data_IF_862660119912
#
_entry.id   IF_862660119912
#
_cell.length_a   1.000
_cell.length_b   1.000
_cell.length_c   1.000
_cell.angle_alpha   90.00
_cell.angle_beta   90.00
_cell.angle_gamma   90.00
#
_symmetry.space_group_name_H-M   'P 1'
#
loop_
_entity.id
_entity.type
_entity.pdbx_description
1 polymer ?
#
# COMPACT_ATOMS: atom_id res chain seq x y z
N UNK A 1 -5.41 18.57 -15.67
CA UNK A 1 -5.74 18.00 -17.04
C UNK A 1 -7.41 17.96 -16.58
N UNK A 2 -8.49 17.79 -17.80
CA UNK A 2 -9.75 17.62 -17.41
C UNK A 2 -10.03 16.40 -18.18
N UNK A 3 -10.35 14.87 -17.81
CA UNK A 3 -10.44 13.82 -18.10
C UNK A 3 -12.12 13.62 -18.41
N UNK A 4 -12.54 12.54 -19.21
CA UNK A 4 -13.88 12.42 -19.92
C UNK A 4 -13.67 10.79 -19.63
N UNK A 5 -14.84 10.13 -18.89
CA UNK A 5 -15.03 9.14 -18.94
C UNK A 5 -16.32 8.69 -18.69
N UNK A 6 -16.68 7.37 -19.32
CA UNK A 6 -18.45 6.76 -19.04
C UNK A 6 -18.29 5.97 -17.99
N UNK A 7 -18.59 5.96 -16.97
CA UNK A 7 -18.39 4.56 -15.78
C UNK A 7 -20.42 4.47 -15.72
N UNK A 8 -20.06 3.26 -14.94
CA UNK A 8 -21.74 2.79 -14.56
C UNK A 8 -21.78 3.44 -13.43
N UNK A 9 -23.19 4.49 -13.13
CA UNK A 9 -23.88 5.08 -12.03
C UNK A 9 -23.89 4.23 -10.46
N UNK A 10 -23.79 3.13 -10.79
CA UNK A 10 -23.92 2.02 -9.54
C UNK A 10 -22.14 2.24 -8.55
N UNK A 11 -21.24 1.99 -9.99
CA UNK A 11 -20.43 1.82 -9.27
C UNK A 11 -19.67 3.90 -8.71
N UNK A 12 -20.52 4.79 -9.30
CA UNK A 12 -20.31 6.09 -8.76
C UNK A 12 -20.72 6.58 -7.52
N UNK A 13 -21.84 5.55 -7.25
CA UNK A 13 -22.77 5.85 -6.29
C UNK A 13 -22.09 5.41 -5.31
N UNK A 14 -21.46 4.27 -5.19
CA UNK A 14 -20.82 3.38 -4.29
C UNK A 14 -19.60 4.13 -3.88
N UNK A 15 -18.52 4.60 -5.02
CA UNK A 15 -17.40 5.10 -4.51
C UNK A 15 -17.36 6.48 -3.61
N UNK A 16 -18.87 7.39 -4.24
CA UNK A 16 -19.15 8.32 -3.16
C UNK A 16 -19.57 8.01 -2.27
N UNK A 17 -20.11 7.12 -1.65
CA UNK A 17 -20.61 6.45 -0.40
C UNK A 17 -19.38 6.15 0.28
N UNK A 18 -18.27 5.51 -0.20
CA UNK A 18 -17.54 4.50 0.76
C UNK A 18 -16.07 5.56 0.88
N UNK A 19 -15.72 6.33 -0.20
CA UNK A 19 -14.60 7.27 -0.59
C UNK A 19 -14.56 8.63 0.41
N UNK A 20 -16.06 8.96 0.51
CA UNK A 20 -16.35 10.04 1.54
C UNK A 20 -15.91 10.86 0.89
N UNK A 21 -15.05 11.60 -0.11
CA UNK A 21 -14.53 12.15 -0.52
C UNK A 21 -15.88 13.96 -0.72
N UNK A 22 -15.44 15.38 -1.17
CA UNK A 22 -16.19 16.61 -0.83
C UNK A 22 -17.40 16.18 -1.80
N UNK A 23 -16.41 16.04 -3.21
CA UNK A 23 -17.02 15.69 -4.19
C UNK A 23 -16.90 14.56 -5.43
N UNK A 24 -17.72 14.20 -6.44
CA UNK A 24 -17.38 13.12 -7.17
C UNK A 24 -15.64 12.64 -7.63
N UNK A 25 -14.96 13.82 -7.80
CA UNK A 25 -13.56 13.66 -8.29
C UNK A 25 -12.48 13.56 -7.18
N UNK A 26 -13.05 13.77 -6.02
CA UNK A 26 -12.34 14.01 -4.73
C UNK A 26 -12.38 12.45 -4.38
N UNK A 27 -13.84 11.76 -4.59
CA UNK A 27 -14.14 10.49 -4.05
C UNK A 27 -13.21 9.67 -5.13
N UNK A 28 -13.21 9.76 -6.23
CA UNK A 28 -13.20 9.20 -7.60
C UNK A 28 -11.08 8.75 -7.30
N UNK A 29 -10.70 10.04 -6.79
CA UNK A 29 -9.28 9.95 -6.37
C UNK A 29 -9.02 9.45 -5.76
N UNK A 30 -9.39 9.49 -4.11
CA UNK A 30 -9.07 8.62 -3.15
C UNK A 30 -9.40 6.85 -3.46
N UNK A 31 -10.08 6.86 -4.21
CA UNK A 31 -10.42 5.54 -4.42
C UNK A 31 -9.57 4.66 -5.54
N UNK A 32 -9.30 5.83 -6.26
CA UNK A 32 -7.57 5.28 -7.12
C UNK A 32 -6.48 5.46 -6.83
N UNK A 33 -6.09 6.45 -5.46
CA UNK A 33 -5.19 6.31 -4.85
C UNK A 33 -4.60 5.15 -4.23
N UNK A 34 -5.58 4.96 -3.25
CA UNK A 34 -5.95 3.73 -2.63
C UNK A 34 -6.03 2.25 -3.42
N UNK A 35 -6.53 2.09 -4.41
CA UNK A 35 -5.85 1.09 -5.64
C UNK A 35 -4.60 0.83 -5.67
N UNK A 36 -4.10 2.43 -6.08
CA UNK A 36 -2.48 2.20 -6.75
C UNK A 36 -1.49 1.45 -4.95
N UNK A 37 -1.69 2.35 -3.99
CA UNK A 37 -1.07 1.60 -3.16
C UNK A 37 -1.59 -0.11 -2.70
N UNK A 38 -2.64 -0.35 -2.55
CA UNK A 38 -3.03 -2.05 -2.47
C UNK A 38 -2.24 -2.26 -3.60
N UNK A 39 -1.54 -2.20 -5.15
CA UNK A 39 -1.38 -3.13 -5.95
C UNK A 39 0.38 -2.90 -5.62
N UNK A 40 0.80 -1.65 -5.07
CA UNK A 40 2.02 -1.54 -4.69
C UNK A 40 2.43 -2.58 -3.52
N UNK A 41 1.83 -2.58 -2.09
CA UNK A 41 2.12 -3.70 -1.79
C UNK A 41 1.97 -5.56 -2.21
N UNK A 42 1.12 -5.32 -2.80
CA UNK A 42 1.16 -6.91 -3.68
C UNK A 42 2.26 -6.78 -4.23
N UNK A 43 3.07 -6.06 -5.14
CA UNK A 43 3.65 -6.15 -6.01
C UNK A 43 5.14 -5.80 -4.86
N UNK A 44 4.97 -5.58 -4.13
CA UNK A 44 6.49 -5.70 -2.69
C UNK A 44 5.79 -7.51 -2.17
N UNK A 45 4.91 -7.69 -1.78
CA UNK A 45 5.26 -8.66 -1.31
C UNK A 45 5.38 -10.29 -2.12
N UNK A 46 5.43 -9.77 -3.45
CA UNK A 46 5.84 -10.63 -4.27
C UNK A 46 7.41 -10.83 -4.33
N UNK A 47 7.81 -9.74 -4.42
CA UNK A 47 9.10 -9.15 -4.36
C UNK A 47 9.75 -10.22 -3.35
N UNK A 48 9.46 -9.91 -1.78
CA UNK A 48 10.02 -10.21 -0.24
C UNK A 48 9.47 -11.69 -0.76
N UNK A 49 8.23 -12.69 -1.81
CA UNK A 49 8.29 -13.94 -1.19
C UNK A 49 9.58 -14.62 -2.26
N UNK A 50 9.82 -14.08 -3.13
CA UNK A 50 10.97 -14.39 -3.81
C UNK A 50 12.20 -14.42 -3.31
N UNK A 51 12.29 -13.29 -2.86
CA UNK A 51 13.73 -13.35 -2.05
C UNK A 51 13.62 -12.65 -0.96
N UNK A 52 12.66 -13.42 0.58
CA UNK A 52 12.62 -13.21 2.01
C UNK A 52 13.77 -12.29 2.82
N UNK A 53 13.60 -11.47 3.29
CA UNK A 53 14.50 -11.12 4.50
C UNK A 53 14.86 -12.13 4.88
N UNK A 54 16.23 -12.26 5.30
CA UNK A 54 16.81 -13.26 6.38
C UNK A 54 17.79 -12.56 7.08
N UNK A 55 17.90 -13.00 8.50
CA UNK A 55 18.80 -12.38 9.25
C UNK A 55 20.07 -12.83 8.47
N UNK A 56 21.18 -12.20 9.45
CA UNK A 56 22.30 -12.78 8.55
C UNK A 56 22.94 -13.85 9.45
N UNK A 57 23.32 -14.84 8.36
CA UNK A 57 24.28 -16.02 8.72
C UNK A 57 24.25 -15.95 10.37
N UNK A 58 24.48 -16.55 11.11
CA UNK A 58 24.92 -16.72 12.46
C UNK A 58 24.19 -15.73 13.81
N UNK A 59 23.07 -15.27 13.60
CA UNK A 59 22.40 -13.85 14.12
C UNK A 59 22.07 -15.01 15.28
N UNK A 60 21.92 -14.67 16.61
CA UNK A 60 22.06 -14.57 18.18
C UNK A 60 21.67 -13.59 18.58
N UNK A 61 20.46 -13.15 19.50
CA UNK A 61 19.83 -12.38 20.17
C UNK A 61 20.80 -12.14 21.10
N UNK A 62 22.05 -12.73 21.47
CA UNK A 62 23.01 -12.38 22.15
C UNK A 62 23.82 -11.25 21.80
N UNK A 63 24.23 -11.26 20.11
CA UNK A 63 25.27 -10.29 19.69
C UNK A 63 25.27 -9.45 19.52
N UNK A 64 23.77 -9.34 19.32
CA UNK A 64 23.05 -8.07 19.41
C UNK A 64 22.86 -7.28 20.20
N UNK A 65 22.70 -8.14 21.12
CA UNK A 65 22.50 -7.12 22.60
C UNK A 65 23.53 -6.77 23.15
N UNK A 66 24.92 -7.53 23.04
CA UNK A 66 26.43 -7.37 23.10
C UNK A 66 26.94 -6.44 22.46
N UNK A 67 26.54 -6.02 21.09
CA UNK A 67 26.98 -4.72 20.28
C UNK A 67 26.09 -3.19 20.93
N UNK A 68 25.14 -3.76 21.27
CA UNK A 68 24.24 -2.31 21.40
C UNK A 68 24.21 -1.76 23.06
N UNK A 69 24.93 -2.91 23.86
CA UNK A 69 25.84 -2.64 25.07
C UNK A 69 26.39 -1.75 25.16
N UNK A 70 27.60 -2.48 24.01
CA UNK A 70 29.25 -2.01 23.52
C UNK A 70 29.38 -0.37 23.41
N UNK A 71 28.13 0.10 22.73
CA UNK A 71 28.28 1.70 22.67
C UNK A 71 27.92 2.51 23.48
#
# INVERSE_FOLDING_TARGET
MKVTAILPDEIVSDVKKLAHGKNITDSLLIALEEWIAIKRIIALNNEISESPLRFRDGFSARDVRTANRSR
#
